data_IF_887979861091
#
_entry.id   IF_887979861091
#
_cell.length_a   1.000
_cell.length_b   1.000
_cell.length_c   1.000
_cell.angle_alpha   90.00
_cell.angle_beta   90.00
_cell.angle_gamma   90.00
#
_symmetry.space_group_name_H-M   'P 1'
#
loop_
_entity.id
_entity.type
_entity.pdbx_description
1 polymer ?
#
# COMPACT_ATOMS: atom_id res chain seq x y z
N UNK A 1 44.62 -15.48 -2.89
CA UNK A 1 43.73 -14.99 -1.68
C UNK A 1 42.93 -14.11 -2.46
N UNK A 2 41.51 -14.45 -2.57
CA UNK A 2 40.72 -14.01 -1.93
C UNK A 2 39.72 -12.86 -1.45
N UNK A 3 40.76 -12.03 -1.07
CA UNK A 3 40.32 -11.07 -0.25
C UNK A 3 38.89 -10.28 0.06
N UNK A 4 38.23 -10.51 -1.52
CA UNK A 4 37.30 -9.59 -1.78
C UNK A 4 35.94 -10.55 -1.42
N UNK A 5 35.39 -11.64 -1.82
CA UNK A 5 34.19 -12.33 -1.84
C UNK A 5 33.78 -12.67 -0.02
N UNK A 6 34.90 -13.20 1.24
CA UNK A 6 34.69 -13.52 2.90
C UNK A 6 33.56 -12.14 3.57
N UNK A 7 33.82 -10.67 2.96
CA UNK A 7 32.99 -9.86 2.96
C UNK A 7 32.23 -9.74 2.94
N UNK A 8 31.75 -10.11 1.62
CA UNK A 8 30.24 -9.99 0.93
C UNK A 8 29.59 -11.27 1.46
N UNK A 9 29.69 -12.27 1.59
CA UNK A 9 29.09 -12.94 2.45
C UNK A 9 28.62 -12.78 4.01
N UNK A 10 29.67 -11.90 4.62
CA UNK A 10 29.16 -11.58 5.52
C UNK A 10 27.93 -10.88 5.88
N UNK A 11 27.57 -10.27 5.02
CA UNK A 11 26.51 -9.02 5.09
C UNK A 11 25.61 -9.75 4.34
N UNK A 12 25.24 -10.50 3.96
CA UNK A 12 24.21 -11.05 3.23
C UNK A 12 22.77 -11.35 4.24
N UNK A 13 22.00 -10.68 3.99
CA UNK A 13 20.61 -10.92 4.78
C UNK A 13 20.72 -9.53 5.88
N UNK A 14 21.92 -8.43 5.82
CA UNK A 14 22.01 -7.95 6.52
C UNK A 14 21.03 -6.63 5.72
N UNK A 15 20.66 -5.75 6.14
CA UNK A 15 20.21 -4.21 5.73
C UNK A 15 19.01 -4.15 5.06
N UNK A 16 17.67 -4.95 5.53
CA UNK A 16 16.80 -5.09 4.55
C UNK A 16 16.19 -3.74 4.93
N UNK A 17 15.60 -3.36 3.99
CA UNK A 17 15.21 -2.30 3.52
C UNK A 17 13.47 -2.52 2.94
N UNK A 18 12.16 -2.07 3.07
CA UNK A 18 10.89 -2.22 3.13
C UNK A 18 9.89 -1.29 3.21
N UNK A 19 9.06 -0.96 2.21
CA UNK A 19 7.99 0.11 1.96
C UNK A 19 7.27 -0.38 3.23
N UNK A 20 6.96 0.12 4.42
CA UNK A 20 5.76 0.21 5.18
C UNK A 20 4.26 0.63 4.72
N UNK A 21 3.42 0.07 4.83
CA UNK A 21 2.31 0.64 4.10
C UNK A 21 0.82 0.97 5.10
N UNK A 22 1.16 2.28 5.18
CA UNK A 22 -0.52 2.58 6.08
C UNK A 22 -1.37 2.74 5.04
N UNK A 23 -2.85 2.21 5.50
CA UNK A 23 -4.35 2.61 5.22
C UNK A 23 -4.71 3.23 5.79
N UNK A 24 -5.20 4.67 5.28
CA UNK A 24 -7.05 5.16 5.62
C UNK A 24 -7.77 4.88 4.78
N UNK A 25 -9.26 4.35 4.88
CA UNK A 25 -10.31 4.37 4.23
C UNK A 25 -11.18 5.26 4.74
N UNK A 26 -12.80 5.16 3.93
CA UNK A 26 -13.74 6.14 4.32
C UNK A 26 -14.17 5.13 3.95
N UNK A 27 -15.93 5.05 4.55
CA UNK A 27 -17.00 4.57 4.01
C UNK A 27 -17.77 5.47 2.78
N UNK A 28 -17.95 4.84 1.70
CA UNK A 28 -18.61 5.53 0.69
C UNK A 28 -20.46 5.63 0.79
N UNK A 29 -20.75 6.76 1.04
CA UNK A 29 -22.18 7.18 1.05
C UNK A 29 -22.52 6.59 -0.33
N UNK A 30 -22.25 6.15 -1.54
CA UNK A 30 -22.78 6.43 -2.58
C UNK A 30 -22.68 5.05 -2.98
N UNK A 31 -23.30 3.60 -4.33
CA UNK A 31 -22.98 2.58 -4.56
C UNK A 31 -22.01 2.94 -5.94
N UNK A 32 -20.77 3.97 -6.07
CA UNK A 32 -19.89 4.21 -7.34
C UNK A 32 -18.64 3.31 -7.13
N UNK A 33 -17.94 2.59 -5.93
CA UNK A 33 -17.10 2.01 -5.78
C UNK A 33 -16.91 0.46 -6.45
N UNK A 34 -15.94 -0.15 -6.34
CA UNK A 34 -15.70 -1.44 -7.19
C UNK A 34 -16.14 -2.29 -6.15
N UNK A 35 -16.86 -1.88 -4.86
CA UNK A 35 -17.49 -2.67 -4.07
C UNK A 35 -18.32 -3.61 -4.52
N UNK A 36 -19.15 -2.89 -5.86
CA UNK A 36 -20.27 -4.07 -6.43
C UNK A 36 -19.75 -5.06 -7.47
N UNK A 37 -18.21 -5.00 -7.45
CA UNK A 37 -17.82 -5.78 -9.05
C UNK A 37 -16.75 -6.84 -7.65
N UNK A 38 -16.42 -6.58 -6.62
CA UNK A 38 -15.66 -7.12 -5.86
C UNK A 38 -16.24 -9.17 -5.47
N UNK A 39 -17.66 -9.26 -5.86
CA UNK A 39 -18.20 -10.56 -5.47
C UNK A 39 -17.96 -11.10 -7.10
N UNK A 40 -18.57 -12.64 -6.38
CA UNK A 40 -18.04 -13.66 -7.74
C UNK A 40 -18.92 -13.27 -9.20
N UNK A 41 -20.15 -12.82 -8.57
CA UNK A 41 -21.46 -12.93 -9.61
C UNK A 41 -21.10 -11.11 -10.31
N UNK A 42 -20.55 -10.00 -9.66
CA UNK A 42 -20.24 -9.00 -9.83
C UNK A 42 -18.70 -8.49 -10.59
N UNK A 43 -17.88 -9.43 -10.61
CA UNK A 43 -16.23 -10.33 -11.52
C UNK A 43 -16.59 -10.21 -12.59
N UNK A 44 -17.77 -11.11 -12.86
CA UNK A 44 -18.08 -12.16 -14.34
C UNK A 44 -18.75 -11.01 -14.84
N UNK A 45 -19.95 -10.46 -14.23
CA UNK A 45 -20.67 -9.65 -15.12
C UNK A 45 -19.62 -8.17 -15.71
N UNK A 46 -19.02 -7.96 -15.06
CA UNK A 46 -17.85 -6.42 -15.19
C UNK A 46 -16.67 -7.13 -16.24
N UNK A 47 -16.76 -8.68 -16.29
CA UNK A 47 -16.01 -9.24 -17.64
C UNK A 47 -16.68 -9.50 -18.50
N UNK A 48 -17.71 -9.52 -18.70
CA UNK A 48 -18.42 -10.15 -19.65
C UNK A 48 -18.70 -8.35 -20.32
N UNK A 49 -19.30 -7.80 -19.22
CA UNK A 49 -19.30 -6.18 -20.16
C UNK A 49 -17.89 -6.11 -20.87
N UNK A 50 -16.78 -5.82 -20.16
CA UNK A 50 -15.71 -5.41 -20.53
C UNK A 50 -15.61 -6.16 -22.15
N UNK A 51 -15.42 -7.70 -21.82
CA UNK A 51 -15.16 -8.03 -23.38
C UNK A 51 -15.69 -8.15 -24.74
N UNK A 52 -17.15 -7.54 -24.11
CA UNK A 52 -18.39 -6.87 -25.09
C UNK A 52 -17.78 -5.51 -25.66
N UNK A 53 -18.04 -4.44 -24.24
CA UNK A 53 -17.92 -3.39 -24.74
C UNK A 53 -16.84 -2.64 -24.46
N UNK A 54 -15.43 -2.88 -24.07
CA UNK A 54 -14.40 -2.07 -23.47
C UNK A 54 -14.71 -1.64 -22.76
N UNK A 55 -15.58 -1.27 -22.02
CA UNK A 55 -15.85 -0.78 -20.72
C UNK A 55 -15.90 -1.13 -19.36
N UNK A 56 -16.56 -0.42 -18.32
CA UNK A 56 -16.71 -0.75 -17.01
C UNK A 56 -15.80 -1.31 -16.11
N UNK A 57 -15.80 -1.59 -14.99
CA UNK A 57 -15.28 -1.98 -13.77
C UNK A 57 -13.86 -2.81 -14.16
N UNK A 58 -13.61 -3.66 -15.10
CA UNK A 58 -12.97 -4.46 -15.74
C UNK A 58 -12.09 -3.82 -16.54
N UNK A 59 -11.87 -2.42 -16.72
CA UNK A 59 -11.50 -1.89 -18.02
C UNK A 59 -10.37 -0.63 -17.03
N UNK A 60 -10.56 -0.62 -15.59
CA UNK A 60 -9.83 -0.01 -15.22
C UNK A 60 -8.90 -0.03 -13.82
N UNK A 61 -8.24 0.00 -13.06
CA UNK A 61 -7.41 -0.57 -12.09
C UNK A 61 -7.82 0.35 -10.87
N UNK A 62 -7.84 -1.12 -9.70
CA UNK A 62 -8.49 -0.52 -8.83
C UNK A 62 -7.46 0.59 -8.23
N UNK A 63 -6.37 0.67 -8.36
CA UNK A 63 -6.02 2.21 -7.96
C UNK A 63 -6.21 2.78 -9.06
N UNK A 64 -6.55 3.97 -9.25
CA UNK A 64 -7.45 5.25 -10.02
C UNK A 64 -6.49 6.08 -9.76
N UNK A 65 -5.35 6.33 -8.91
CA UNK A 65 -4.61 8.02 -8.85
C UNK A 65 -3.59 7.14 -7.95
N UNK A 66 -2.62 8.34 -8.34
CA UNK A 66 -1.26 8.17 -7.32
C UNK A 66 -0.49 9.45 -7.09
N UNK A 67 0.15 9.76 -6.05
CA UNK A 67 1.20 10.98 -5.92
C UNK A 67 2.33 10.31 -5.38
N UNK A 68 3.44 11.16 -4.96
CA UNK A 68 4.62 11.66 -4.84
C UNK A 68 4.77 13.12 -4.07
N UNK A 69 4.82 12.95 -2.83
CA UNK A 69 4.67 13.57 -2.14
C UNK A 69 5.76 13.73 -1.09
N UNK A 70 6.18 15.32 -0.52
CA UNK A 70 7.10 15.32 0.27
C UNK A 70 6.41 14.87 1.86
N UNK A 71 6.87 14.73 2.76
CA UNK A 71 6.75 14.55 3.95
C UNK A 71 6.96 15.83 5.08
N UNK A 72 8.02 17.03 4.15
CA UNK A 72 8.16 17.74 5.14
C UNK A 72 8.99 18.76 3.75
N UNK A 73 8.55 20.16 3.72
CA UNK A 73 9.05 21.32 2.50
C UNK A 73 10.34 21.21 2.52
N UNK A 74 11.02 20.92 3.38
CA UNK A 74 12.27 20.74 3.96
C UNK A 74 12.90 19.91 2.90
N UNK A 75 12.71 18.57 2.62
CA UNK A 75 12.86 17.46 1.44
C UNK A 75 13.35 18.35 0.33
N UNK A 76 14.47 17.43 -0.26
CA UNK A 76 15.08 17.82 -1.29
C UNK A 76 14.11 17.36 -2.70
N UNK A 77 13.64 16.19 -2.59
CA UNK A 77 12.85 15.37 -3.23
C UNK A 77 11.56 14.34 -2.05
N UNK A 78 10.41 14.30 -3.06
CA UNK A 78 9.26 13.13 -2.75
C UNK A 78 9.76 12.34 -2.35
N UNK A 79 9.64 12.09 -1.04
CA UNK A 79 9.68 10.93 0.44
C UNK A 79 8.52 9.88 0.56
N UNK A 80 7.31 10.40 0.13
CA UNK A 80 5.79 9.51 0.17
C UNK A 80 5.38 9.30 -1.13
N UNK A 81 5.13 8.11 -1.22
CA UNK A 81 4.03 7.84 -2.28
C UNK A 81 2.81 7.16 -1.92
N UNK A 82 1.65 7.94 -2.48
CA UNK A 82 0.20 6.94 -2.43
C UNK A 82 -0.54 7.19 -3.41
N UNK A 83 -1.04 5.83 -2.74
CA UNK A 83 -2.03 5.07 -4.24
C UNK A 83 -3.42 5.86 -3.42
N UNK A 84 -4.27 6.21 -4.34
CA UNK A 84 -5.83 6.13 -4.25
C UNK A 84 -6.81 5.13 -4.94
N UNK A 85 -7.46 4.46 -4.05
CA UNK A 85 -8.49 3.25 -4.49
C UNK A 85 -9.51 3.16 -4.01
N UNK A 86 -9.95 3.06 -5.23
CA UNK A 86 -11.96 2.77 -5.04
C UNK A 86 -12.77 1.85 -4.36
N UNK A 87 -11.86 1.46 -3.70
CA UNK A 87 -12.14 -0.14 -2.51
C UNK A 87 -12.08 0.26 -1.39
N UNK A 88 -12.81 -0.72 -0.41
CA UNK A 88 -12.39 -0.37 0.79
C UNK A 88 -11.52 -1.55 0.88
N UNK A 89 -10.68 -1.36 1.48
CA UNK A 89 -9.53 -2.71 2.06
C UNK A 89 -9.77 -3.41 3.36
N UNK A 90 -10.45 -4.39 3.42
CA UNK A 90 -10.84 -5.22 4.22
C UNK A 90 -9.39 -5.77 5.55
N UNK A 91 -8.08 -6.06 4.91
CA UNK A 91 -6.85 -6.49 5.10
C UNK A 91 -5.50 -6.58 4.19
N UNK A 92 -4.76 -5.52 4.56
CA UNK A 92 -3.77 -5.21 3.91
C UNK A 92 -2.39 -6.79 3.79
N UNK A 93 -2.91 -7.59 4.30
CA UNK A 93 -1.78 -8.63 4.49
C UNK A 93 -2.95 -10.08 3.01
N UNK A 94 -3.64 -9.67 2.71
CA UNK A 94 -3.63 -10.63 1.64
C UNK A 94 -5.05 -12.09 1.74
N UNK A 95 -5.19 -11.43 3.18
CA UNK A 95 -6.31 -12.07 3.00
C UNK A 95 -7.86 -11.29 2.94
N UNK A 96 -8.12 -11.42 1.87
CA UNK A 96 -8.96 -10.39 0.42
C UNK A 96 -10.50 -11.13 0.97
N UNK A 97 -11.06 -10.69 2.26
CA UNK A 97 -12.33 -10.40 2.06
C UNK A 97 -13.17 -9.66 1.15
N UNK A 98 -14.33 -10.08 0.52
CA UNK A 98 -14.47 -9.07 -0.10
C UNK A 98 -15.52 -7.68 1.00
N UNK A 99 -14.58 -6.47 0.82
CA UNK A 99 -15.41 -5.75 1.37
C UNK A 99 -16.92 -5.72 1.71
N UNK A 100 -17.36 -5.35 3.02
CA UNK A 100 -18.82 -5.86 3.28
C UNK A 100 -19.61 -4.60 2.58
N UNK A 101 -18.85 -3.38 2.63
CA UNK A 101 -19.58 -1.98 2.06
C UNK A 101 -18.64 -1.37 1.21
N UNK A 102 -19.37 -0.25 0.74
CA UNK A 102 -18.74 1.03 -0.09
C UNK A 102 -17.44 1.76 0.66
N UNK A 103 -16.68 1.93 -0.38
CA UNK A 103 -15.64 2.39 0.48
C UNK A 103 -14.25 2.83 -0.41
N UNK A 104 -13.63 3.75 -0.10
CA UNK A 104 -12.46 4.08 -1.04
C UNK A 104 -11.08 4.19 0.10
N UNK A 105 -10.02 4.29 -0.41
CA UNK A 105 -8.53 4.08 0.59
C UNK A 105 -7.85 4.79 -0.11
N UNK A 106 -6.73 5.32 0.54
CA UNK A 106 -5.53 5.46 0.19
C UNK A 106 -4.36 4.49 0.98
N UNK A 107 -3.45 4.34 0.32
CA UNK A 107 -2.33 4.10 0.84
C UNK A 107 -1.38 4.74 0.93
N UNK A 108 -0.23 4.83 1.67
CA UNK A 108 0.76 5.79 1.91
C UNK A 108 2.25 4.55 2.19
N UNK A 109 2.67 4.71 1.92
CA UNK A 109 4.29 4.43 1.82
C UNK A 109 5.56 5.36 2.29
N UNK A 110 6.54 5.19 2.78
CA UNK A 110 7.76 5.96 2.91
C UNK A 110 8.62 5.11 1.44
N UNK A 111 8.98 6.16 0.95
CA UNK A 111 9.92 5.82 -0.44
C UNK A 111 11.26 5.29 0.26
N UNK A 112 11.83 5.79 1.05
CA UNK A 112 13.48 5.59 2.09
C UNK A 112 13.23 5.57 3.10
N UNK A 113 12.86 4.74 3.88
CA UNK A 113 12.76 4.37 5.21
C UNK A 113 14.51 4.33 5.71
N UNK A 114 14.81 4.72 6.74
CA UNK A 114 16.04 4.96 7.88
C UNK A 114 15.66 3.73 8.39
N UNK A 115 14.85 3.09 8.68
CA UNK A 115 15.03 1.38 9.27
C UNK A 115 15.26 0.68 8.71
N UNK A 116 16.28 -0.14 9.48
CA UNK A 116 17.30 -1.17 8.66
C UNK A 116 16.53 -2.33 9.43
N UNK A 117 16.78 -3.54 8.76
CA UNK A 117 16.20 -4.90 8.94
C UNK A 117 17.14 -5.91 8.76
N UNK A 118 16.87 -7.66 9.16
CA UNK A 118 17.88 -8.35 8.43
C UNK A 118 16.77 -9.79 8.37
N UNK A 119 17.64 -10.14 7.22
CA UNK A 119 16.92 -11.76 7.02
C UNK A 119 18.19 -13.18 7.82
N UNK A 120 17.60 -13.82 8.17
CA UNK A 120 18.29 -14.81 8.76
C UNK A 120 18.11 -16.28 7.82
N UNK A 121 18.84 -17.42 8.08
CA UNK A 121 18.35 -18.88 7.92
C UNK A 121 17.51 -19.06 9.10
N UNK A 122 16.85 -19.75 9.24
CA UNK A 122 15.98 -20.52 10.34
C UNK A 122 16.87 -21.63 10.28
N UNK A 123 17.09 -22.69 9.51
CA UNK A 123 18.26 -23.98 9.56
C UNK A 123 18.74 -23.82 8.78
N UNK A 124 19.53 -25.33 8.27
CA UNK A 124 20.48 -25.66 7.70
C UNK A 124 19.66 -26.08 6.25
N UNK A 125 18.14 -26.50 6.55
CA UNK A 125 17.35 -26.93 5.64
C UNK A 125 17.18 -25.86 4.25
N UNK A 126 17.77 -25.68 3.11
CA UNK A 126 17.13 -25.14 2.00
C UNK A 126 15.70 -24.84 1.85
N UNK A 127 14.81 -25.65 2.03
CA UNK A 127 12.95 -25.70 1.99
C UNK A 127 12.42 -25.20 3.66
N UNK A 128 13.68 -24.93 3.99
CA UNK A 128 12.79 -23.67 5.87
C UNK A 128 12.58 -22.39 4.99
N UNK A 129 11.61 -21.55 5.66
CA UNK A 129 11.47 -20.14 5.21
C UNK A 129 12.60 -19.10 6.23
N UNK A 130 12.95 -18.66 5.48
CA UNK A 130 13.97 -17.79 6.26
C UNK A 130 12.89 -16.69 7.36
N UNK A 131 14.13 -16.33 8.27
CA UNK A 131 13.27 -15.71 9.32
C UNK A 131 13.67 -14.07 8.83
N UNK A 132 12.67 -13.43 8.72
CA UNK A 132 12.45 -11.58 8.68
C UNK A 132 12.29 -11.17 9.53
N UNK A 133 13.20 -9.67 9.86
CA UNK A 133 12.89 -8.89 10.60
C UNK A 133 13.00 -7.57 10.08
N UNK A 134 11.63 -7.10 9.78
CA UNK A 134 11.87 -5.78 9.03
C UNK A 134 12.00 -4.63 9.70
N UNK A 135 12.14 -4.75 11.15
CA UNK A 135 12.19 -3.85 12.28
C UNK A 135 11.56 -2.61 11.87
N UNK A 136 10.61 -2.73 11.28
CA UNK A 136 9.90 -1.21 10.73
C UNK A 136 9.75 -0.09 11.74
N UNK A 137 9.36 1.21 11.73
CA UNK A 137 10.12 2.34 12.51
C UNK A 137 10.94 2.36 13.70
N UNK A 138 12.17 1.14 13.19
CA UNK A 138 13.12 1.59 14.48
C UNK A 138 13.56 2.76 14.19
N UNK A 139 13.62 3.75 13.27
CA UNK A 139 14.20 5.11 12.99
C UNK A 139 12.44 6.11 13.57
N UNK A 140 12.48 6.77 14.25
CA UNK A 140 11.58 7.75 14.77
C UNK A 140 11.29 8.76 13.50
N UNK A 141 12.26 8.75 12.52
CA UNK A 141 11.72 9.88 11.63
C UNK A 141 11.03 9.17 10.85
N UNK A 142 11.30 8.01 10.43
CA UNK A 142 10.09 7.16 9.42
C UNK A 142 8.69 7.04 10.11
N UNK A 143 8.35 7.32 11.50
CA UNK A 143 7.10 7.21 11.76
C UNK A 143 6.73 8.60 11.38
N UNK A 144 7.62 9.31 11.98
CA UNK A 144 7.21 11.10 11.43
C UNK A 144 7.03 11.47 10.09
N UNK A 145 7.94 10.56 9.00
CA UNK A 145 7.36 11.15 8.35
C UNK A 145 6.25 10.52 7.20
N UNK A 146 6.08 9.09 7.98
CA UNK A 146 4.88 8.55 7.30
C UNK A 146 3.61 8.99 7.85
N UNK A 147 3.19 9.68 9.05
CA UNK A 147 2.44 10.21 9.57
C UNK A 147 2.24 11.45 9.23
N UNK A 148 3.01 12.04 8.52
CA UNK A 148 3.16 13.36 7.69
C UNK A 148 2.27 13.34 6.41
N UNK A 149 2.43 12.16 5.69
CA UNK A 149 2.50 11.84 4.59
C UNK A 149 0.81 10.89 4.68
N UNK A 150 0.63 10.90 5.55
CA UNK A 150 -1.09 10.18 6.02
C UNK A 150 -2.00 10.85 6.02
N UNK A 151 -1.13 12.05 6.93
CA UNK A 151 -2.33 13.44 6.62
C UNK A 151 -2.72 14.67 5.62
N UNK A 152 -1.28 14.24 4.97
CA UNK A 152 -1.80 14.81 3.55
C UNK A 152 -2.27 14.41 2.50
N UNK A 153 -2.56 12.62 2.72
CA UNK A 153 -3.10 12.29 1.89
C UNK A 153 -4.74 12.60 1.62
N UNK A 154 -4.97 12.13 3.37
CA UNK A 154 -6.30 12.63 3.91
C UNK A 154 -6.77 14.00 3.48
N UNK A 155 -6.15 14.85 3.34
CA UNK A 155 -6.84 15.63 2.76
C UNK A 155 -7.32 16.24 1.46
N UNK A 156 -6.75 15.13 0.82
CA UNK A 156 -7.44 15.00 -0.96
C UNK A 156 -8.98 14.56 -0.29
N UNK A 157 -9.42 13.39 0.60
CA UNK A 157 -10.25 13.12 0.87
C UNK A 157 -11.34 13.72 1.38
N UNK A 158 -10.52 14.96 2.09
CA UNK A 158 -11.70 16.04 2.73
C UNK A 158 -11.53 17.47 2.23
N UNK A 159 -11.76 17.20 0.50
CA UNK A 159 -12.22 18.05 -0.22
C UNK A 159 -13.47 18.10 -0.42
N UNK A 160 -14.19 19.50 -0.65
CA UNK A 160 -15.46 19.69 -0.65
C UNK A 160 -16.23 18.52 -2.27
N UNK A 161 -15.32 18.38 -2.75
CA UNK A 161 -15.92 17.32 -4.43
C UNK A 161 -16.15 16.18 -3.62
N UNK A 162 -15.63 15.45 -2.79
CA UNK A 162 -15.93 14.11 -1.96
C UNK A 162 -17.07 14.46 -0.96
N UNK A 163 -17.67 15.43 -0.45
CA UNK A 163 -18.65 15.48 0.71
C UNK A 163 -19.92 14.51 0.57
N UNK A 164 -20.16 14.69 -0.89
CA UNK A 164 -21.24 13.46 -1.18
C UNK A 164 -20.39 12.02 -0.91
N UNK A 165 -20.22 11.97 -1.48
CA UNK A 165 -19.31 10.12 -1.51
C UNK A 165 -18.58 9.89 0.09
N UNK A 166 -18.15 11.03 0.78
CA UNK A 166 -17.73 10.33 2.26
C UNK A 166 -18.57 10.35 3.08
N UNK A 167 -18.52 9.17 3.67
CA UNK A 167 -18.98 8.64 5.14
C UNK A 167 -18.46 8.68 5.93
N UNK A 168 -17.93 7.92 7.56
CA UNK A 168 -17.25 7.82 8.52
C UNK A 168 -15.66 6.95 8.25
N UNK A 169 -14.73 7.75 8.60
CA UNK A 169 -13.40 7.03 8.59
C UNK A 169 -13.64 5.84 9.38
#
# INVERSE_FOLDING_TARGET
>A
RSRGLGDVYKRQGKNLQDHIAVVSQFQCTQPVTLHRSANFLGTMLAGVKYLVTGTGDAANPPCVGGAFIKSNPEKEIPDIQIHYVSIAMQDVHGRAGVPQEHGFSNLVYLCRPQSRGHISLKSSDPNDDPLMFPNYFSAEQDLIDTRNGLREANRVFMQPVFDEYRGDQ
#
